data_IF_279242222366
#
_entry.id   IF_279242222366
#
_cell.length_a   1.000
_cell.length_b   1.000
_cell.length_c   1.000
_cell.angle_alpha   90.00
_cell.angle_beta   90.00
_cell.angle_gamma   90.00
#
_symmetry.space_group_name_H-M   'P 1'
#
loop_
_entity.id
_entity.type
_entity.pdbx_description
1 polymer ?
#
# COMPACT_ATOMS: atom_id res chain seq x y z
N UNK A 1 8.77 6.82 -5.12
CA UNK A 1 8.79 5.16 -4.58
C UNK A 1 9.44 4.64 -6.62
N UNK A 2 10.39 4.30 -6.06
CA UNK A 2 11.09 3.76 -7.39
C UNK A 2 10.69 2.94 -8.20
N UNK A 3 10.32 2.64 -9.76
CA UNK A 3 9.75 1.59 -9.66
C UNK A 3 10.73 1.25 -10.87
N UNK A 4 11.73 -0.26 -10.60
CA UNK A 4 12.44 -0.94 -12.03
C UNK A 4 11.99 -1.14 -12.95
N UNK A 5 10.53 -1.47 -13.17
CA UNK A 5 9.86 -1.53 -14.52
C UNK A 5 9.56 0.11 -15.30
N UNK A 6 9.14 1.07 -14.58
CA UNK A 6 9.86 2.26 -15.20
C UNK A 6 10.92 2.61 -15.49
N UNK A 7 11.97 2.48 -14.41
CA UNK A 7 13.04 2.66 -15.10
C UNK A 7 13.55 1.64 -16.39
N UNK A 8 13.37 0.66 -16.40
CA UNK A 8 13.92 -0.22 -17.56
C UNK A 8 13.37 0.21 -18.77
N UNK A 9 11.68 1.06 -18.93
CA UNK A 9 11.12 1.30 -20.11
C UNK A 9 12.09 2.83 -20.24
N UNK A 10 12.59 3.18 -19.35
CA UNK A 10 12.63 4.91 -19.69
C UNK A 10 14.20 4.67 -20.15
N UNK A 11 15.22 3.56 -19.89
CA UNK A 11 16.53 3.36 -20.52
C UNK A 11 16.68 2.86 -21.43
N UNK A 12 15.29 2.03 -21.93
CA UNK A 12 15.35 1.28 -23.19
C UNK A 12 14.20 2.18 -24.30
N UNK A 13 13.70 3.60 -23.95
CA UNK A 13 13.24 4.35 -24.71
C UNK A 13 14.43 5.10 -25.29
N UNK A 14 14.26 5.25 -26.92
CA UNK A 14 15.32 6.33 -28.00
C UNK A 14 14.96 7.13 -27.64
N UNK A 15 13.64 7.97 -27.33
CA UNK A 15 13.02 9.61 -26.82
C UNK A 15 14.02 9.85 -25.32
N UNK A 16 14.94 10.46 -25.04
CA UNK A 16 15.28 11.08 -23.98
C UNK A 16 13.57 12.26 -23.52
N UNK A 17 13.18 11.66 -22.02
CA UNK A 17 12.53 12.35 -21.64
C UNK A 17 11.98 13.65 -21.14
N UNK A 18 12.29 14.81 -21.96
CA UNK A 18 12.55 16.17 -21.61
C UNK A 18 12.04 16.42 -20.27
N UNK A 19 12.52 17.70 -19.91
CA UNK A 19 12.01 17.96 -18.44
C UNK A 19 11.04 18.20 -18.09
N UNK A 20 10.07 17.77 -17.05
CA UNK A 20 8.87 18.25 -16.99
C UNK A 20 8.42 19.23 -17.12
N UNK A 21 7.96 20.50 -17.44
CA UNK A 21 7.71 21.62 -17.30
C UNK A 21 6.74 21.92 -15.63
N UNK A 22 5.67 21.09 -15.58
CA UNK A 22 5.54 20.87 -14.20
C UNK A 22 5.53 19.34 -13.15
N UNK A 23 6.73 19.62 -12.53
CA UNK A 23 7.06 19.07 -11.68
C UNK A 23 5.39 18.26 -10.95
N UNK A 24 4.76 17.08 -10.94
CA UNK A 24 3.94 16.52 -10.37
C UNK A 24 3.68 16.50 -8.83
N UNK A 25 2.82 17.42 -8.39
CA UNK A 25 2.52 17.07 -6.89
C UNK A 25 3.29 16.25 -5.84
N UNK A 26 3.33 16.61 -4.85
CA UNK A 26 3.82 14.99 -3.74
C UNK A 26 3.30 14.06 -4.00
N UNK A 27 3.49 12.87 -3.65
CA UNK A 27 2.97 11.42 -3.03
C UNK A 27 3.06 11.54 -1.42
N UNK A 28 1.69 11.32 -0.95
CA UNK A 28 1.40 11.39 0.18
C UNK A 28 1.02 9.78 0.81
N UNK A 29 2.44 9.15 1.60
CA UNK A 29 1.86 7.88 2.26
C UNK A 29 1.50 7.69 3.43
N UNK A 30 0.13 7.68 3.10
CA UNK A 30 -0.75 8.17 4.82
C UNK A 30 -0.87 6.74 5.84
N UNK A 31 0.15 6.91 6.94
CA UNK A 31 -0.55 5.50 8.14
C UNK A 31 -1.36 6.17 9.10
N UNK A 32 -2.76 5.44 8.67
CA UNK A 32 -4.02 5.75 8.95
C UNK A 32 -4.17 5.11 10.32
N UNK A 33 -3.55 4.55 10.23
CA UNK A 33 -3.71 3.12 11.68
C UNK A 33 -2.23 2.68 12.11
N UNK A 34 -2.45 2.58 13.13
CA UNK A 34 -1.14 1.63 13.77
C UNK A 34 -1.24 0.49 14.02
N UNK A 35 -2.11 -0.22 14.23
CA UNK A 35 -2.90 -1.32 14.79
C UNK A 35 -2.43 -2.38 13.34
N UNK A 36 -1.65 -3.33 13.20
CA UNK A 36 -1.57 -4.20 12.76
C UNK A 36 -1.15 -5.98 13.41
N UNK A 37 -1.76 -6.85 12.36
CA UNK A 37 -2.12 -8.11 12.59
C UNK A 37 -0.76 -8.88 12.54
N UNK A 38 0.45 -8.12 12.22
CA UNK A 38 1.51 -8.57 11.88
C UNK A 38 3.01 -7.75 12.80
N UNK A 39 4.11 -8.39 13.48
CA UNK A 39 5.16 -7.78 14.09
C UNK A 39 6.43 -8.14 13.38
N UNK A 40 6.36 -7.55 12.19
CA UNK A 40 7.23 -7.50 11.69
C UNK A 40 9.21 -7.28 11.92
N UNK A 41 10.06 -7.33 11.71
CA UNK A 41 11.60 -7.46 11.95
C UNK A 41 11.91 -6.06 11.57
N UNK A 42 11.33 -5.84 10.59
CA UNK A 42 11.78 -4.09 9.69
C UNK A 42 11.00 -2.99 10.13
N UNK A 43 10.04 -3.21 11.15
CA UNK A 43 8.87 -2.44 11.21
C UNK A 43 8.90 -1.36 11.82
N UNK A 44 8.88 -0.22 10.52
CA UNK A 44 9.30 1.24 10.88
C UNK A 44 8.14 1.65 11.83
N UNK A 45 6.97 1.31 12.11
CA UNK A 45 6.13 2.35 12.67
C UNK A 45 5.26 1.72 14.30
N UNK A 46 6.28 0.24 14.94
CA UNK A 46 6.28 -0.10 15.65
C UNK A 46 4.82 -0.44 15.93
N UNK A 47 4.44 -1.61 15.00
CA UNK A 47 3.04 -1.89 14.86
C UNK A 47 2.94 -2.97 16.33
N UNK A 48 1.51 -3.37 16.53
CA UNK A 48 1.15 -4.28 17.08
C UNK A 48 -0.45 -4.58 17.04
N UNK A 49 -0.83 -5.94 17.10
CA UNK A 49 -2.36 -6.11 17.25
C UNK A 49 -2.96 -5.47 18.63
N UNK A 50 -2.85 -4.06 18.69
CA UNK A 50 -3.55 -3.63 19.78
C UNK A 50 -3.93 -2.43 18.91
N UNK A 51 -5.24 -1.53 19.80
CA UNK A 51 -5.46 -0.39 19.52
C UNK A 51 -4.45 0.29 20.13
N UNK A 52 -4.23 1.82 19.39
CA UNK A 52 -3.34 3.20 19.45
C UNK A 52 -4.44 4.17 19.99
N UNK A 53 -3.63 4.70 20.92
CA UNK A 53 -4.42 5.89 21.44
C UNK A 53 -4.09 6.98 20.03
N UNK A 54 -4.64 8.58 19.73
CA UNK A 54 -4.27 9.38 18.78
C UNK A 54 -4.37 9.09 17.25
N UNK A 55 -4.78 8.17 17.32
CA UNK A 55 -5.53 8.19 15.73
C UNK A 55 -6.30 9.00 15.67
N UNK A 56 -6.63 9.43 14.51
CA UNK A 56 -7.60 10.17 13.25
C UNK A 56 -8.93 9.98 13.52
N UNK A 57 -9.97 10.05 13.83
CA UNK A 57 -11.23 9.84 13.42
C UNK A 57 -11.56 9.77 11.78
N UNK A 58 -12.68 9.52 11.37
CA UNK A 58 -13.05 9.28 10.19
C UNK A 58 -13.14 10.99 9.70
N UNK A 59 -13.74 12.15 10.59
CA UNK A 59 -14.22 13.15 10.37
C UNK A 59 -12.64 14.03 9.56
N UNK A 60 -11.79 13.99 11.01
CA UNK A 60 -10.40 14.57 10.65
C UNK A 60 -9.57 14.33 9.85
N UNK A 61 -9.50 12.66 8.91
CA UNK A 61 -9.45 12.23 7.94
C UNK A 61 -9.79 13.14 6.70
N UNK A 62 -10.94 12.95 7.01
CA UNK A 62 -11.61 13.74 5.53
C UNK A 62 -11.23 15.41 5.50
N UNK A 63 -11.22 16.13 7.01
CA UNK A 63 -11.05 17.57 7.14
C UNK A 63 -8.86 17.59 6.18
N UNK A 64 -8.08 16.15 6.74
CA UNK A 64 -6.67 16.80 6.20
C UNK A 64 -6.82 16.16 4.63
N UNK A 65 -7.54 15.72 4.24
CA UNK A 65 -8.05 15.27 2.81
C UNK A 65 -8.25 16.52 2.03
N UNK A 66 -9.16 16.94 2.59
CA UNK A 66 -9.79 18.33 2.17
C UNK A 66 -8.09 19.42 1.58
N UNK A 67 -7.37 19.61 3.08
CA UNK A 67 -6.36 19.96 2.86
C UNK A 67 -4.87 19.92 1.85
N UNK A 68 -5.33 18.37 1.72
CA UNK A 68 -4.23 17.80 0.86
C UNK A 68 -4.21 17.77 -0.67
N UNK A 69 -5.57 18.34 -0.97
CA UNK A 69 -6.17 18.59 -2.26
C UNK A 69 -6.09 20.16 -2.52
N UNK A 70 -6.28 21.15 -1.27
CA UNK A 70 -5.81 22.53 -1.68
C UNK A 70 -4.60 22.26 -1.59
N UNK A 71 -3.59 21.41 -0.96
CA UNK A 71 -2.35 21.38 -1.58
C UNK A 71 -1.40 20.71 -2.89
N UNK A 72 -3.00 20.61 -3.58
CA UNK A 72 -2.15 19.85 -4.53
C UNK A 72 -1.76 18.00 -4.93
N UNK A 73 -1.92 18.05 -3.75
CA UNK A 73 -1.60 16.83 -3.79
C UNK A 73 -2.17 15.60 -4.75
N UNK A 74 -1.43 14.97 -5.72
CA UNK A 74 -2.33 13.98 -6.49
C UNK A 74 -2.47 12.79 -6.19
N UNK A 75 -1.63 12.38 -5.72
CA UNK A 75 -1.13 10.82 -4.91
C UNK A 75 -1.62 10.55 -3.30
N UNK A 76 -2.44 9.51 -3.43
CA UNK A 76 -2.58 9.15 -1.92
C UNK A 76 -2.31 7.71 -1.65
N UNK A 77 -1.66 6.88 -0.54
CA UNK A 77 -1.21 6.13 -0.96
C UNK A 77 -1.45 5.38 0.61
N UNK A 78 -2.75 4.85 1.08
CA UNK A 78 -3.82 4.69 2.19
C UNK A 78 -2.92 3.21 2.80
N UNK A 79 -2.03 3.59 3.76
CA UNK A 79 -0.95 2.88 4.92
C UNK A 79 -1.18 2.56 6.09
N UNK A 80 -0.29 2.43 7.09
CA UNK A 80 -0.45 2.20 8.36
C UNK A 80 0.58 1.00 8.98
N UNK A 81 0.10 0.68 9.82
CA UNK A 81 0.35 -1.27 10.59
C UNK A 81 -0.12 -1.53 9.51
N UNK A 82 -1.15 -1.89 9.39
CA UNK A 82 -2.35 -2.90 8.36
C UNK A 82 -3.78 -2.05 7.76
N UNK A 83 -3.53 -1.42 7.18
CA UNK A 83 -4.63 -0.20 6.44
C UNK A 83 -6.16 -0.93 6.83
N UNK A 84 -6.26 -2.13 5.86
CA UNK A 84 -7.44 -3.05 6.49
C UNK A 84 -7.98 -3.55 7.53
N UNK A 85 -7.53 -3.46 8.85
CA UNK A 85 -8.10 -3.08 10.23
C UNK A 85 -8.84 -2.20 10.33
N UNK A 86 -8.75 -0.95 9.58
CA UNK A 86 -9.07 0.23 10.00
C UNK A 86 -10.37 -0.11 9.56
N UNK A 87 -11.67 -0.01 10.26
CA UNK A 87 -12.97 -0.06 9.98
C UNK A 87 -13.61 0.98 8.83
N UNK A 88 -13.43 2.20 8.88
CA UNK A 88 -13.44 3.32 7.72
C UNK A 88 -12.95 3.22 6.35
N UNK A 89 -12.18 2.10 6.57
CA UNK A 89 -10.47 2.59 5.36
C UNK A 89 -11.22 2.50 3.80
N UNK A 90 -12.51 1.45 3.28
CA UNK A 90 -13.23 1.41 2.21
C UNK A 90 -13.79 2.98 1.89
N UNK A 91 -14.35 3.83 2.81
CA UNK A 91 -15.09 4.62 3.28
C UNK A 91 -14.49 5.91 2.91
N UNK A 92 -13.10 6.14 3.34
CA UNK A 92 -11.97 7.02 3.31
C UNK A 92 -11.18 6.74 1.94
N UNK A 93 -11.10 5.71 1.25
CA UNK A 93 -10.88 5.30 -0.13
C UNK A 93 -11.57 6.34 -1.11
N UNK A 94 -12.71 5.45 -0.71
CA UNK A 94 -14.41 6.24 -1.39
C UNK A 94 -14.09 7.94 -1.53
N UNK A 95 -13.74 8.25 -0.70
CA UNK A 95 -14.35 9.79 -0.56
C UNK A 95 -12.65 10.22 -0.96
N UNK A 96 -11.08 9.77 -1.36
CA UNK A 96 -10.08 10.32 -1.92
C UNK A 96 -10.54 9.89 -3.56
N UNK A 97 -11.05 8.69 -3.92
CA UNK A 97 -11.48 9.10 -5.62
C UNK A 97 -12.33 9.69 -5.76
N UNK A 98 -13.42 10.14 -4.89
CA UNK A 98 -14.56 10.97 -5.46
C UNK A 98 -14.00 12.37 -4.94
N UNK A 99 -12.81 12.97 -4.65
CA UNK A 99 -11.48 13.55 -4.90
C UNK A 99 -10.95 14.21 -5.92
N UNK A 100 -10.94 12.81 -6.67
CA UNK A 100 -9.93 12.74 -7.64
C UNK A 100 -8.56 13.16 -7.09
N UNK A 101 -8.34 12.21 -6.40
CA UNK A 101 -6.70 11.51 -6.08
C UNK A 101 -6.71 10.07 -6.62
N UNK A 102 -5.09 9.98 -6.97
CA UNK A 102 -5.06 8.25 -7.22
C UNK A 102 -4.60 7.84 -5.99
N UNK A 103 -5.57 7.01 -5.67
CA UNK A 103 -5.58 6.13 -4.42
C UNK A 103 -4.94 4.74 -4.41
N UNK A 104 -3.84 4.73 -4.04
CA UNK A 104 -3.04 3.12 -3.82
C UNK A 104 -3.58 2.77 -2.30
N UNK A 105 -3.33 1.73 -2.02
CA UNK A 105 -3.46 0.97 -1.12
C UNK A 105 -2.07 -0.22 -0.68
N UNK A 106 -1.90 0.26 0.34
CA UNK A 106 -0.29 -0.48 1.06
C UNK A 106 -0.78 -1.53 1.76
N UNK A 107 -0.55 -2.74 1.99
CA UNK A 107 -0.95 -3.67 2.92
C UNK A 107 -0.41 -5.07 2.77
N UNK A 108 0.28 -5.48 4.13
CA UNK A 108 1.02 -6.51 4.52
C UNK A 108 0.69 -7.28 2.98
N UNK A 109 -1.00 -8.05 2.84
CA UNK A 109 -2.02 -8.75 2.12
C UNK A 109 -2.31 -10.29 2.76
N UNK A 110 -2.03 -10.47 3.94
CA UNK A 110 -2.65 -11.61 4.49
C UNK A 110 -3.76 -11.48 5.19
N UNK A 111 -4.31 -9.89 5.03
CA UNK A 111 -5.92 -10.00 5.24
C UNK A 111 -7.04 -10.27 4.32
N UNK A 112 -6.30 -10.15 2.92
CA UNK A 112 -7.47 -9.98 1.61
C UNK A 112 -7.42 -11.26 1.31
N UNK A 113 -8.73 -11.60 1.45
CA UNK A 113 -9.61 -12.79 1.15
C UNK A 113 -10.96 -12.66 0.47
N UNK A 114 -11.58 -13.62 0.32
CA UNK A 114 -13.04 -13.68 0.02
C UNK A 114 -13.97 -12.60 0.96
N UNK A 115 -13.80 -12.75 1.89
CA UNK A 115 -14.74 -11.61 2.64
C UNK A 115 -14.84 -10.40 2.31
N UNK A 116 -13.40 -9.82 1.74
CA UNK A 116 -13.66 -8.21 1.62
C UNK A 116 -13.24 -7.85 0.39
N UNK A 117 -12.76 -8.83 -0.50
CA UNK A 117 -12.22 -8.67 -2.06
C UNK A 117 -13.14 -8.03 -2.71
N UNK A 118 -14.34 -7.91 -2.47
CA UNK A 118 -15.62 -7.39 -3.57
C UNK A 118 -15.64 -5.84 -3.06
N UNK A 119 -15.64 -5.49 -1.20
CA UNK A 119 -15.31 -4.08 -1.31
C UNK A 119 -13.98 -3.29 -1.66
N UNK A 120 -13.07 -4.48 -1.45
CA UNK A 120 -11.68 -3.93 -2.44
C UNK A 120 -11.83 -3.44 -4.02
N UNK A 121 -12.60 -4.25 -4.63
CA UNK A 121 -12.88 -3.95 -6.19
C UNK A 121 -13.60 -2.53 -5.99
N UNK A 122 -14.62 -2.64 -5.04
CA UNK A 122 -15.90 -1.45 -5.12
C UNK A 122 -14.64 -0.18 -4.71
N UNK A 123 -14.07 -0.28 -4.08
CA UNK A 123 -13.26 0.75 -3.56
C UNK A 123 -12.58 1.22 -4.94
N UNK A 124 -12.64 0.83 -5.66
CA UNK A 124 -11.84 1.20 -7.08
C UNK A 124 -10.44 1.91 -6.87
N UNK A 125 -9.37 1.40 -5.90
CA UNK A 125 -8.21 1.31 -5.93
C UNK A 125 -7.42 1.49 -7.05
N UNK A 126 -6.76 2.41 -7.55
CA UNK A 126 -6.03 2.91 -8.58
C UNK A 126 -4.72 2.00 -8.70
N UNK A 127 -4.54 1.18 -7.44
CA UNK A 127 -3.02 0.54 -7.19
C UNK A 127 -3.18 -0.15 -5.59
N UNK A 128 -2.86 -1.35 -6.02
CA UNK A 128 -2.83 -2.13 -4.53
C UNK A 128 -1.77 -2.96 -4.45
N UNK A 129 -0.11 -2.76 -3.49
CA UNK A 129 0.87 -3.25 -3.20
C UNK A 129 0.38 -3.60 -2.10
N UNK A 130 1.06 -5.02 -2.44
CA UNK A 130 1.57 -6.05 -0.98
C UNK A 130 2.79 -6.18 -1.11
N UNK A 131 3.24 -6.12 0.31
CA UNK A 131 4.34 -6.40 0.64
C UNK A 131 4.80 -7.97 0.59
N UNK A 132 6.33 -8.17 0.08
CA UNK A 132 6.53 -9.64 -0.07
C UNK A 132 8.20 -9.23 -0.06
N UNK A 133 8.77 -9.78 0.95
CA UNK A 133 10.35 -9.59 1.44
C UNK A 133 11.20 -10.87 1.20
N UNK A 134 10.26 -11.98 0.59
CA UNK A 134 11.26 -13.05 0.06
C UNK A 134 10.55 -14.23 -0.32
N UNK A 135 10.47 -15.07 -0.29
CA UNK A 135 9.97 -16.39 -0.80
C UNK A 135 9.56 -17.72 0.30
N UNK A 136 8.67 -17.76 0.78
CA UNK A 136 8.24 -18.46 1.52
C UNK A 136 8.75 -18.36 2.98
N UNK A 137 10.06 -19.10 3.84
CA UNK A 137 10.26 -19.22 5.10
C UNK A 137 11.35 -17.96 4.81
N UNK A 138 11.69 -16.97 4.22
CA UNK A 138 12.06 -15.47 4.40
C UNK A 138 11.49 -14.99 4.87
N UNK A 139 10.60 -15.03 3.87
CA UNK A 139 9.18 -13.72 4.08
C UNK A 139 8.76 -14.57 5.19
N UNK A 140 7.98 -15.37 5.80
CA UNK A 140 7.24 -15.25 6.84
C UNK A 140 8.54 -14.80 8.14
N UNK A 141 9.41 -15.56 8.48
CA UNK A 141 10.97 -15.05 9.29
C UNK A 141 10.48 -13.56 9.33
N UNK A 142 10.67 -12.63 8.23
CA UNK A 142 10.71 -11.25 8.25
C UNK A 142 9.49 -10.81 8.90
N UNK A 143 8.44 -11.59 8.65
CA UNK A 143 6.85 -10.85 8.37
C UNK A 143 6.42 -11.93 10.35
N UNK A 144 7.30 -12.58 11.10
CA UNK A 144 6.89 -13.15 11.98
C UNK A 144 5.88 -14.00 12.52
N UNK A 145 5.45 -14.67 11.13
CA UNK A 145 4.06 -14.90 10.93
C UNK A 145 4.08 -16.65 9.82
N UNK A 146 3.81 -17.69 10.39
CA UNK A 146 4.19 -18.67 9.62
C UNK A 146 3.09 -18.88 8.67
N UNK A 147 3.38 -18.92 7.08
CA UNK A 147 2.26 -18.98 5.67
C UNK A 147 2.03 -17.35 5.33
N UNK A 148 2.32 -16.55 5.95
CA UNK A 148 2.42 -15.09 5.73
C UNK A 148 2.89 -14.61 4.06
N UNK A 149 3.52 -15.94 3.45
CA UNK A 149 3.86 -15.55 2.07
C UNK A 149 2.90 -15.90 1.15
N UNK A 150 2.04 -16.97 1.58
CA UNK A 150 1.06 -17.67 0.86
C UNK A 150 -0.04 -17.13 1.08
N UNK A 151 -0.44 -16.66 2.26
CA UNK A 151 -1.93 -15.39 2.81
C UNK A 151 -1.32 -14.54 1.69
N UNK A 152 -0.49 -13.76 1.67
CA UNK A 152 0.15 -12.64 0.93
C UNK A 152 -0.18 -12.76 -0.54
N UNK A 153 0.36 -13.86 -0.84
CA UNK A 153 0.65 -14.12 -2.85
C UNK A 153 -0.74 -14.59 -3.01
N UNK A 154 -1.49 -15.21 -2.58
CA UNK A 154 -3.20 -15.18 -2.56
C UNK A 154 -4.20 -14.09 -2.47
N UNK A 155 -3.95 -13.18 -1.58
CA UNK A 155 -4.53 -11.90 -1.43
C UNK A 155 -4.46 -10.86 -3.18
N UNK A 156 -2.73 -11.00 -3.01
CA UNK A 156 -2.15 -10.36 -4.64
C UNK A 156 -2.97 -10.65 -6.00
N UNK A 157 -2.99 -12.39 -5.80
CA UNK A 157 -3.62 -12.79 -6.72
C UNK A 157 -5.09 -12.35 -7.13
N UNK A 158 -6.28 -12.84 -5.42
CA UNK A 158 -7.20 -12.46 -5.95
C UNK A 158 -7.75 -10.91 -5.70
N UNK A 159 -6.90 -9.89 -5.93
CA UNK A 159 -6.95 -8.31 -6.29
C UNK A 159 -6.56 -8.23 -8.12
N UNK A 160 -5.52 -9.23 -8.64
CA UNK A 160 -5.18 -9.54 -9.90
C UNK A 160 -6.61 -10.00 -10.94
N UNK A 161 -7.02 -10.74 -10.05
CA UNK A 161 -7.99 -11.39 -10.75
C UNK A 161 -9.38 -10.93 -10.93
N UNK A 162 -9.31 -10.16 -10.14
CA UNK A 162 -10.35 -9.07 -10.79
C UNK A 162 -10.08 -7.53 -11.33
N UNK A 163 -9.19 -7.67 -11.79
CA UNK A 163 -8.13 -6.73 -12.39
C UNK A 163 -7.86 -5.04 -11.81
N UNK A 164 -7.64 -5.29 -10.69
CA UNK A 164 -6.76 -4.31 -9.77
C UNK A 164 -5.38 -4.54 -10.12
N UNK A 165 -4.62 -3.19 -10.62
CA UNK A 165 -3.44 -3.19 -10.52
C UNK A 165 -3.08 -3.27 -9.50
N UNK A 166 -2.20 -4.28 -9.61
CA UNK A 166 -1.04 -5.19 -8.60
C UNK A 166 0.42 -4.49 -8.52
N UNK A 167 0.79 -4.56 -7.16
CA UNK A 167 2.03 -4.59 -7.51
C UNK A 167 3.25 -5.57 -6.15
N UNK A 168 4.58 -6.04 -6.18
CA UNK A 168 4.83 -6.47 -5.39
C UNK A 168 5.79 -5.07 -4.52
N UNK A 169 5.77 -4.93 -3.63
CA UNK A 169 6.95 -3.99 -2.78
C UNK A 169 7.59 -5.05 -1.72
N UNK A 170 9.31 -4.76 -1.79
CA UNK A 170 10.61 -5.51 -1.30
C UNK A 170 11.29 -4.87 -0.93
N UNK A 171 11.43 -4.70 0.50
CA UNK A 171 12.84 -3.95 1.46
C UNK A 171 13.80 -5.05 1.71
N UNK A 172 14.56 -4.87 0.50
CA UNK A 172 15.78 -5.34 0.23
C UNK A 172 16.77 -5.11 1.71
N UNK A 173 17.29 -6.06 2.23
CA UNK A 173 17.86 -6.31 3.20
C UNK A 173 19.20 -7.42 2.99
N UNK A 174 20.27 -8.06 3.95
CA UNK A 174 21.35 -8.49 3.40
C UNK A 174 20.76 -10.09 3.88
N UNK A 175 19.73 -10.03 4.79
CA UNK A 175 19.29 -11.47 5.50
C UNK A 175 18.09 -11.90 3.85
N UNK A 176 17.66 -11.19 2.83
CA UNK A 176 16.64 -11.77 2.03
C UNK A 176 16.99 -11.13 0.84
N UNK A 177 18.49 -10.58 0.14
CA UNK A 177 19.18 -10.20 -0.87
C UNK A 177 18.99 -11.47 -2.13
N UNK A 178 19.23 -13.04 -1.28
CA UNK A 178 19.08 -14.03 -2.77
C UNK A 178 17.50 -14.23 -2.69
N UNK A 179 16.61 -13.49 -2.50
CA UNK A 179 15.29 -13.84 -3.09
C UNK A 179 14.76 -13.05 -3.90
N UNK A 180 15.90 -12.16 -4.38
CA UNK A 180 14.97 -11.24 -5.41
C UNK A 180 15.47 -11.45 -7.00
#
# INVERSE_FOLDING_TARGET
MFRISSYVREISSPTPLGPKRNPPGPVVIWNLIRRCNLTCKHCYSISADKDFAGELGTDEVFRVMDELKAFRVPVLILSGGEPLLRPDIFEIAGRAKKMGFYVGLSSNGTLIDASNIDAIAAADFDYVGVSLDGIRETHDKFRRLDGAFDRSLAGLRLCAALGVKVGVRFTMTQDNAGDL
#
